data_IF_655279301717
#
_entry.id   IF_655279301717
#
_cell.length_a   1.000
_cell.length_b   1.000
_cell.length_c   1.000
_cell.angle_alpha   90.00
_cell.angle_beta   90.00
_cell.angle_gamma   90.00
#
_symmetry.space_group_name_H-M   'P 1'
#
loop_
_entity.id
_entity.type
_entity.pdbx_description
1 polymer ?
#
# COMPACT_ATOMS: atom_id res chain seq x y z
N UNK A 1 31.82 37.35 -15.59
CA UNK A 1 31.18 35.73 -16.35
C UNK A 1 30.35 35.45 -15.72
N UNK A 2 28.77 36.44 -15.94
CA UNK A 2 27.32 35.75 -15.39
C UNK A 2 26.66 35.78 -16.72
N UNK A 3 26.51 34.86 -17.40
CA UNK A 3 25.36 34.56 -18.33
C UNK A 3 25.05 32.77 -18.59
N UNK A 4 23.84 33.10 -18.56
CA UNK A 4 23.24 31.23 -18.82
C UNK A 4 23.03 30.24 -18.14
N UNK A 5 21.92 30.49 -17.29
CA UNK A 5 21.54 29.03 -16.61
C UNK A 5 19.60 30.19 -16.44
N UNK A 6 19.00 30.65 -17.42
CA UNK A 6 17.60 30.63 -18.00
C UNK A 6 17.40 30.47 -19.27
N UNK A 7 16.65 29.30 -19.23
CA UNK A 7 16.07 28.34 -20.62
C UNK A 7 16.31 27.22 -20.32
N UNK A 8 15.13 26.37 -19.14
CA UNK A 8 14.71 25.20 -19.74
C UNK A 8 13.35 24.57 -19.07
N UNK A 9 12.45 26.00 -19.18
CA UNK A 9 10.93 25.26 -18.76
C UNK A 9 10.41 25.95 -19.70
N UNK A 10 10.53 25.38 -21.36
CA UNK A 10 9.74 25.58 -22.59
C UNK A 10 8.43 24.50 -22.38
N UNK A 11 7.14 24.82 -21.99
CA UNK A 11 6.21 24.22 -22.19
C UNK A 11 6.25 24.16 -23.33
N UNK A 12 6.57 22.88 -23.82
CA UNK A 12 5.71 22.48 -24.94
C UNK A 12 4.44 22.26 -25.38
N UNK A 13 4.26 23.53 -25.90
CA UNK A 13 2.64 23.36 -26.31
C UNK A 13 2.45 22.65 -27.82
N UNK A 14 2.82 21.73 -27.54
CA UNK A 14 2.09 20.48 -28.71
C UNK A 14 0.25 20.64 -28.91
N UNK A 15 -0.08 20.96 -30.23
CA UNK A 15 -0.95 21.18 -30.09
C UNK A 15 -1.74 20.09 -29.78
N UNK A 16 -3.11 20.28 -29.60
CA UNK A 16 -4.25 19.50 -29.30
C UNK A 16 -4.43 17.64 -29.02
N UNK A 17 -3.34 16.98 -28.76
CA UNK A 17 -3.01 15.80 -28.93
C UNK A 17 -1.89 15.19 -28.07
N UNK A 18 -1.85 16.09 -26.51
CA UNK A 18 -1.28 14.90 -25.31
C UNK A 18 -1.05 14.05 -25.32
N UNK A 19 0.04 13.14 -26.07
CA UNK A 19 0.33 11.84 -25.91
C UNK A 19 0.95 11.57 -24.73
N UNK A 20 -0.09 11.02 -23.86
CA UNK A 20 0.72 10.72 -22.64
C UNK A 20 2.39 9.87 -22.66
N UNK A 21 3.61 10.12 -21.83
CA UNK A 21 4.55 8.78 -22.30
C UNK A 21 4.52 8.14 -21.46
N UNK A 22 5.34 6.55 -21.80
CA UNK A 22 4.63 5.25 -21.36
C UNK A 22 6.34 5.64 -20.11
N UNK A 23 5.55 5.49 -18.84
CA UNK A 23 5.83 5.93 -17.56
C UNK A 23 6.06 4.45 -17.02
N UNK A 24 7.26 3.90 -16.48
CA UNK A 24 7.10 2.26 -16.18
C UNK A 24 7.81 2.21 -14.72
N UNK A 25 7.89 3.97 -13.84
CA UNK A 25 8.50 4.13 -12.35
C UNK A 25 7.11 3.09 -11.72
N UNK A 26 8.40 2.43 -11.07
CA UNK A 26 7.45 1.28 -9.96
C UNK A 26 6.29 2.53 -8.87
N UNK A 27 7.19 2.84 -8.60
CA UNK A 27 6.06 3.93 -7.84
C UNK A 27 6.62 5.40 -7.36
N UNK A 28 6.11 6.76 -7.38
CA UNK A 28 4.69 6.72 -7.73
C UNK A 28 4.22 6.42 -9.11
N UNK A 29 3.51 5.39 -9.66
CA UNK A 29 3.29 4.41 -10.69
C UNK A 29 2.62 5.54 -11.39
N UNK A 30 2.41 4.83 -12.61
CA UNK A 30 1.04 5.45 -13.91
C UNK A 30 -0.01 5.33 -13.55
N UNK A 31 -0.85 5.96 -12.97
CA UNK A 31 -2.48 5.85 -12.80
C UNK A 31 -2.96 5.66 -14.12
N UNK A 32 -4.25 5.10 -14.00
CA UNK A 32 -5.05 4.58 -14.91
C UNK A 32 -5.78 6.29 -15.64
N UNK A 33 -5.71 6.45 -17.09
CA UNK A 33 -6.66 7.67 -17.47
C UNK A 33 -7.58 7.92 -17.32
N UNK A 34 -8.33 7.03 -17.35
CA UNK A 34 -9.71 7.02 -16.95
C UNK A 34 -10.10 7.79 -15.81
N UNK A 35 -9.10 7.52 -14.71
CA UNK A 35 -8.97 8.01 -13.39
C UNK A 35 -8.84 9.65 -13.37
N UNK A 36 -7.22 10.00 -14.24
CA UNK A 36 -7.17 10.92 -14.24
C UNK A 36 -8.31 12.28 -14.91
N UNK A 37 -9.00 11.51 -15.99
CA UNK A 37 -9.41 12.33 -16.85
C UNK A 37 -10.82 12.24 -15.92
N UNK A 38 -11.55 11.61 -15.01
CA UNK A 38 -12.70 11.75 -14.13
C UNK A 38 -12.41 13.13 -13.09
N UNK A 39 -10.55 12.76 -12.34
CA UNK A 39 -10.56 13.99 -11.44
C UNK A 39 -10.27 15.24 -12.21
N UNK A 40 -10.06 15.57 -13.38
CA UNK A 40 -9.74 17.03 -13.88
C UNK A 40 -11.15 17.04 -14.43
N UNK A 41 -12.29 16.60 -14.26
CA UNK A 41 -13.25 16.95 -14.85
C UNK A 41 -14.50 17.48 -13.28
N UNK A 42 -13.83 16.82 -12.22
CA UNK A 42 -14.34 17.51 -10.87
C UNK A 42 -13.54 18.00 -9.87
N UNK A 43 -12.78 18.18 -11.20
CA UNK A 43 -11.26 19.40 -10.07
C UNK A 43 -11.88 20.43 -9.25
N UNK A 44 -13.11 21.05 -9.96
CA UNK A 44 -13.58 22.45 -9.77
C UNK A 44 -14.94 22.27 -8.48
N UNK A 45 -15.34 21.10 -9.07
CA UNK A 45 -16.91 20.52 -8.68
C UNK A 45 -16.89 19.09 -8.22
N UNK A 46 -16.38 18.59 -7.41
CA UNK A 46 -16.64 17.28 -7.22
C UNK A 46 -18.15 16.79 -6.69
N UNK A 47 -18.70 15.89 -7.33
CA UNK A 47 -19.92 15.38 -6.95
C UNK A 47 -20.99 16.55 -6.44
N UNK A 48 -21.10 17.56 -7.36
CA UNK A 48 -21.64 18.79 -7.80
C UNK A 48 -22.03 19.50 -6.62
N UNK A 49 -21.02 18.96 -5.38
CA UNK A 49 -20.90 19.95 -4.49
C UNK A 49 -20.52 21.55 -4.12
N UNK A 50 -20.06 22.31 -5.37
CA UNK A 50 -19.34 23.57 -6.58
C UNK A 50 -18.20 23.53 -5.40
N UNK A 51 -17.46 22.71 -4.91
CA UNK A 51 -16.30 22.94 -4.94
C UNK A 51 -15.52 21.86 -5.10
N UNK A 52 -13.90 22.20 -4.82
CA UNK A 52 -12.75 20.75 -5.03
C UNK A 52 -12.74 20.07 -3.76
N UNK A 53 -12.21 18.88 -4.11
CA UNK A 53 -12.10 17.81 -2.66
C UNK A 53 -10.97 18.35 -2.07
N UNK A 54 -10.01 19.40 -2.52
CA UNK A 54 -8.90 19.81 -1.95
C UNK A 54 -9.40 20.76 -0.76
N UNK A 55 -10.37 21.48 -1.07
CA UNK A 55 -11.26 22.71 -0.52
C UNK A 55 -11.87 21.91 0.34
N UNK A 56 -12.61 20.99 0.16
CA UNK A 56 -13.52 20.11 1.52
C UNK A 56 -13.13 19.77 2.93
N UNK A 57 -13.97 20.23 3.97
CA UNK A 57 -14.03 20.01 5.27
C UNK A 57 -13.47 18.12 5.09
N UNK A 58 -12.76 17.98 5.93
CA UNK A 58 -12.79 16.71 6.01
C UNK A 58 -13.95 16.04 7.24
N UNK A 59 -14.78 16.93 7.66
CA UNK A 59 -16.29 16.60 8.67
C UNK A 59 -16.98 17.14 7.85
N UNK A 60 -17.04 17.54 6.55
CA UNK A 60 -18.68 17.52 5.97
C UNK A 60 -19.26 16.06 5.01
N UNK A 61 -20.65 16.28 5.31
CA UNK A 61 -20.91 14.82 4.79
C UNK A 61 -20.80 14.06 3.56
N UNK A 62 -19.77 15.66 2.35
CA UNK A 62 -19.83 15.29 1.35
C UNK A 62 -18.15 14.61 1.56
N UNK A 63 -17.28 14.65 1.92
CA UNK A 63 -15.90 13.79 2.28
C UNK A 63 -16.25 12.69 3.18
N UNK A 64 -16.95 12.61 3.86
CA UNK A 64 -17.47 11.75 4.28
C UNK A 64 -18.39 11.17 3.18
N UNK A 65 -18.94 11.01 2.51
CA UNK A 65 -19.50 9.73 1.50
C UNK A 65 -18.34 9.71 0.87
N UNK A 66 -17.13 10.38 0.65
CA UNK A 66 -15.91 10.13 -0.40
C UNK A 66 -14.87 8.78 0.17
N UNK A 67 -14.74 9.37 1.69
CA UNK A 67 -14.24 8.26 2.52
C UNK A 67 -15.13 6.27 2.61
N UNK A 68 -16.30 6.86 3.00
CA UNK A 68 -17.32 5.66 2.96
C UNK A 68 -17.10 5.04 2.12
N UNK A 69 -17.68 5.29 0.72
CA UNK A 69 -17.62 4.74 -0.88
C UNK A 69 -16.27 4.14 -0.92
N UNK A 70 -14.68 4.92 -0.98
CA UNK A 70 -13.70 4.18 -0.94
C UNK A 70 -13.77 3.10 -0.01
N UNK A 71 -14.16 2.88 1.30
CA UNK A 71 -13.95 1.93 1.87
C UNK A 71 -14.56 0.77 1.96
N UNK A 72 -15.42 0.91 1.12
CA UNK A 72 -16.91 -0.01 0.95
C UNK A 72 -16.25 -1.16 -0.14
N UNK A 73 -15.83 0.00 -1.29
CA UNK A 73 -15.35 -0.57 -2.93
C UNK A 73 -13.88 -1.02 -2.46
N UNK A 74 -13.10 -0.92 -1.27
CA UNK A 74 -11.77 -1.37 -1.07
C UNK A 74 -12.23 -2.85 -0.57
N UNK A 75 -13.01 -2.98 0.57
CA UNK A 75 -13.97 -4.04 1.15
C UNK A 75 -14.61 -5.02 0.37
N UNK A 76 -15.31 -4.36 -0.69
CA UNK A 76 -16.11 -5.68 -1.39
C UNK A 76 -14.61 -6.24 -2.72
N UNK A 77 -13.83 -5.52 -3.56
CA UNK A 77 -12.60 -6.05 -4.22
C UNK A 77 -11.69 -6.86 -3.55
N UNK A 78 -11.42 -7.00 -2.28
CA UNK A 78 -10.70 -7.66 -1.92
C UNK A 78 -11.77 -8.73 -0.86
N UNK A 79 -12.70 -8.30 -0.89
CA UNK A 79 -13.96 -9.88 0.04
C UNK A 79 -12.98 -9.30 1.62
N UNK A 80 -12.89 -8.06 1.70
CA UNK A 80 -12.61 -8.05 3.67
C UNK A 80 -13.46 -8.22 4.47
N UNK A 81 -13.18 -9.34 5.24
CA UNK A 81 -13.82 -10.14 6.26
C UNK A 81 -14.45 -8.60 7.58
N UNK A 82 -15.66 -8.91 7.85
CA UNK A 82 -16.05 -7.79 8.94
C UNK A 82 -15.13 -7.94 10.29
N UNK A 83 -14.91 -8.74 10.74
CA UNK A 83 -14.02 -8.70 11.31
C UNK A 83 -12.62 -7.78 11.55
N UNK A 84 -11.84 -7.23 10.53
CA UNK A 84 -11.32 -6.57 9.92
C UNK A 84 -12.13 -4.64 9.84
N UNK A 85 -10.42 -3.81 10.45
CA UNK A 85 -10.44 -2.49 10.41
C UNK A 85 -10.57 -2.16 9.12
N UNK A 86 -10.75 -0.93 8.14
CA UNK A 86 -9.88 -0.41 7.15
C UNK A 86 -9.43 0.86 7.59
N UNK A 87 -8.13 0.98 7.51
CA UNK A 87 -7.49 2.76 8.39
C UNK A 87 -6.94 3.40 7.21
N UNK A 88 -7.18 4.71 6.74
CA UNK A 88 -6.64 5.15 6.12
C UNK A 88 -5.61 6.29 6.65
N UNK A 89 -4.19 6.38 6.53
CA UNK A 89 -3.35 6.83 7.30
C UNK A 89 -2.27 7.49 6.14
N UNK A 90 -1.99 8.67 6.51
CA UNK A 90 -0.81 10.04 6.02
C UNK A 90 0.52 9.01 6.44
N UNK A 91 1.47 9.79 5.65
CA UNK A 91 2.56 9.61 5.26
C UNK A 91 2.23 8.02 3.71
N UNK A 92 3.87 7.73 4.10
CA UNK A 92 4.32 6.59 3.14
C UNK A 92 3.58 5.36 3.90
N UNK A 93 3.99 4.40 3.67
CA UNK A 93 4.43 2.69 3.89
C UNK A 93 5.25 3.07 4.81
N UNK A 94 6.33 3.83 4.55
CA UNK A 94 7.82 3.42 5.85
C UNK A 94 7.41 4.03 7.40
N UNK A 95 6.39 4.44 6.99
CA UNK A 95 5.85 5.13 8.99
C UNK A 95 5.21 3.80 9.17
N UNK A 96 4.57 2.66 8.60
CA UNK A 96 4.30 1.67 9.24
C UNK A 96 5.45 0.60 9.95
N UNK A 97 6.77 0.80 9.47
CA UNK A 97 7.67 0.34 10.52
C UNK A 97 8.20 0.70 11.46
N UNK A 98 7.45 1.64 11.98
CA UNK A 98 7.53 2.27 13.24
C UNK A 98 5.78 2.05 13.69
N UNK A 99 4.96 2.32 13.74
CA UNK A 99 3.90 1.88 13.59
C UNK A 99 3.32 0.70 14.56
N UNK A 100 3.55 -0.26 13.39
CA UNK A 100 3.41 -1.77 13.86
C UNK A 100 4.06 -1.67 14.92
N UNK A 101 5.51 -2.47 15.31
CA UNK A 101 6.26 -2.48 16.65
C UNK A 101 5.09 -1.86 17.64
N UNK A 102 5.21 -0.56 17.84
CA UNK A 102 4.39 0.55 19.12
C UNK A 102 3.09 0.00 18.93
N UNK A 103 2.65 -0.68 18.23
CA UNK A 103 1.03 -1.51 18.38
C UNK A 103 0.83 -2.59 18.75
N UNK A 104 2.40 -3.96 17.99
CA UNK A 104 2.08 -4.93 17.94
C UNK A 104 2.86 -5.79 18.82
N UNK A 105 4.09 -5.05 19.00
CA UNK A 105 5.13 -5.90 19.88
C UNK A 105 4.92 -5.80 21.00
N UNK A 106 5.92 -6.98 21.88
CA UNK A 106 5.50 -7.01 23.14
C UNK A 106 6.79 -7.68 23.62
N UNK A 107 7.43 -8.52 23.38
CA UNK A 107 8.37 -9.43 23.12
C UNK A 107 9.64 -9.61 22.09
N UNK A 108 9.16 -10.33 20.62
CA UNK A 108 9.91 -10.23 19.99
C UNK A 108 9.58 -10.29 18.48
N UNK A 109 10.34 -9.72 17.30
CA UNK A 109 9.91 -10.19 15.89
C UNK A 109 10.07 -11.40 15.19
N UNK A 110 9.51 -12.37 14.40
CA UNK A 110 9.77 -13.17 13.42
C UNK A 110 9.90 -11.83 11.92
N UNK A 111 11.51 -11.89 11.28
CA UNK A 111 11.19 -11.22 10.13
C UNK A 111 12.03 -11.52 9.06
N UNK A 112 11.61 -11.98 8.07
CA UNK A 112 12.23 -13.00 6.43
C UNK A 112 12.59 -11.51 5.82
N UNK A 113 13.78 -11.73 6.02
CA UNK A 113 14.46 -10.11 5.32
C UNK A 113 15.18 -10.61 3.52
N UNK A 114 13.78 -10.68 2.89
CA UNK A 114 13.69 -10.63 1.15
C UNK A 114 14.19 -9.30 0.53
N UNK A 115 14.33 -8.25 1.39
CA UNK A 115 14.96 -7.38 0.26
C UNK A 115 14.90 -6.04 1.02
N UNK A 116 14.67 -4.56 -0.29
CA UNK A 116 15.07 -3.32 0.48
C UNK A 116 14.32 -3.03 1.51
N UNK A 117 12.85 -3.41 1.55
CA UNK A 117 11.84 -3.01 2.49
C UNK A 117 11.90 -3.53 3.66
N UNK A 118 11.76 -5.03 3.65
CA UNK A 118 12.14 -5.50 4.52
C UNK A 118 13.41 -5.09 5.48
N UNK A 119 14.88 -4.78 4.70
CA UNK A 119 15.59 -4.64 5.57
C UNK A 119 15.57 -3.01 6.39
N UNK A 120 14.71 -1.98 5.61
CA UNK A 120 14.14 -0.58 6.01
C UNK A 120 13.42 -0.98 7.42
N UNK A 121 12.14 -1.71 7.18
CA UNK A 121 11.55 -2.53 8.50
C UNK A 121 12.50 -2.83 9.21
N UNK A 122 13.21 -3.76 9.32
CA UNK A 122 14.80 -3.87 10.43
C UNK A 122 15.10 -3.58 11.38
N UNK A 123 15.80 -2.21 10.64
CA UNK A 123 16.21 -0.79 11.00
C UNK A 123 15.09 -0.20 12.12
N UNK A 124 14.22 0.09 11.39
CA UNK A 124 12.96 0.45 12.52
C UNK A 124 12.87 -0.55 13.72
N UNK A 125 12.36 -1.53 13.56
CA UNK A 125 12.05 -2.30 14.18
C UNK A 125 13.20 -2.70 15.26
N UNK A 126 14.45 -3.00 15.25
CA UNK A 126 15.33 -2.68 16.35
C UNK A 126 15.91 -1.52 16.88
N UNK A 127 15.26 -0.50 17.00
CA UNK A 127 15.30 0.63 17.63
C UNK A 127 13.93 0.63 18.27
N UNK A 128 12.73 -0.52 18.42
CA UNK A 128 12.12 -0.58 18.99
C UNK A 128 12.24 -1.72 20.41
N UNK A 129 12.19 -2.55 19.27
CA UNK A 129 12.48 -3.90 20.35
C UNK A 129 13.31 -4.94 19.56
N UNK A 130 13.02 -6.60 20.24
CA UNK A 130 14.05 -7.44 19.51
C UNK A 130 13.74 -7.67 18.67
N UNK A 131 14.20 -7.91 17.29
CA UNK A 131 13.77 -8.97 16.14
C UNK A 131 14.81 -10.04 15.70
N UNK A 132 14.40 -11.06 15.03
CA UNK A 132 15.12 -12.18 14.76
C UNK A 132 14.35 -12.57 13.17
N UNK A 133 16.07 -11.95 12.67
CA UNK A 133 15.64 -12.37 11.42
C UNK A 133 15.95 -13.99 11.22
N UNK A 134 14.99 -14.78 10.83
CA UNK A 134 14.48 -16.10 10.95
C UNK A 134 15.26 -16.83 9.53
N UNK A 135 15.32 -15.70 8.17
CA UNK A 135 15.77 -16.44 7.18
C UNK A 135 15.80 -15.03 6.39
N UNK A 136 16.79 -14.83 5.25
CA UNK A 136 17.45 -13.81 4.79
C UNK A 136 17.81 -14.75 3.46
N UNK A 137 17.52 -13.67 2.02
CA UNK A 137 18.51 -14.16 0.84
C UNK A 137 19.61 -13.33 0.42
N UNK A 138 19.81 -12.30 1.72
CA UNK A 138 20.71 -11.17 1.19
C UNK A 138 21.82 -12.07 0.39
N UNK A 139 22.63 -12.80 0.88
CA UNK A 139 23.27 -13.70 0.61
C UNK A 139 23.58 -13.37 -1.31
N UNK A 140 22.60 -13.73 -0.93
CA UNK A 140 22.02 -13.99 -3.03
C UNK A 140 21.88 -12.88 -3.83
N UNK A 141 22.24 -11.94 -2.84
CA UNK A 141 21.48 -10.43 -3.91
C UNK A 141 19.70 -10.36 -3.56
N UNK A 142 19.21 -11.10 -2.98
CA UNK A 142 17.16 -11.28 -2.83
C UNK A 142 16.80 -11.88 -4.01
N UNK A 143 17.74 -12.97 -4.37
CA UNK A 143 17.34 -13.45 -6.01
C UNK A 143 15.97 -14.48 -5.75
N UNK A 144 15.78 -15.01 -4.57
CA UNK A 144 14.49 -15.47 -4.13
C UNK A 144 14.04 -15.41 -3.44
N UNK A 145 12.74 -16.17 -2.58
CA UNK A 145 12.00 -15.50 -1.56
C UNK A 145 12.61 -17.01 -0.42
N UNK A 146 13.61 -17.49 0.47
CA UNK A 146 13.57 -18.15 1.44
C UNK A 146 12.61 -19.03 1.55
N UNK A 147 12.64 -20.20 1.82
CA UNK A 147 11.48 -21.01 2.92
C UNK A 147 12.34 -20.88 4.02
N UNK A 148 11.21 -21.18 4.87
CA UNK A 148 11.23 -21.40 6.02
C UNK A 148 10.09 -22.74 6.65
N UNK A 149 10.36 -23.36 7.93
CA UNK A 149 9.91 -24.21 8.50
C UNK A 149 9.08 -23.39 9.75
N UNK A 150 7.93 -24.21 10.24
CA UNK A 150 7.52 -23.52 11.71
C UNK A 150 8.39 -23.73 12.95
N UNK A 151 9.54 -24.77 12.86
CA UNK A 151 9.95 -24.86 13.45
C UNK A 151 11.59 -23.49 13.47
N UNK A 152 11.75 -22.74 12.52
CA UNK A 152 12.58 -21.87 12.54
C UNK A 152 12.23 -20.76 13.38
N UNK A 153 10.94 -20.72 13.38
CA UNK A 153 9.90 -19.42 13.90
C UNK A 153 10.80 -19.22 15.49
N UNK A 154 10.70 -17.92 16.45
CA UNK A 154 11.28 -17.89 17.05
C UNK A 154 9.66 -18.47 18.91
N UNK A 155 10.02 -19.07 19.73
CA UNK A 155 8.53 -19.62 20.56
C UNK A 155 8.20 -18.17 20.96
N UNK A 156 8.93 -17.06 21.22
CA UNK A 156 8.41 -15.62 21.57
C UNK A 156 7.66 -14.79 20.96
N UNK A 157 7.93 -15.26 19.69
CA UNK A 157 7.78 -13.97 18.42
C UNK A 157 6.16 -13.40 19.00
N UNK A 158 5.97 -12.39 18.43
CA UNK A 158 4.62 -12.06 18.73
C UNK A 158 4.01 -11.98 17.39
N UNK A 159 4.48 -12.06 16.37
CA UNK A 159 4.33 -11.78 14.86
C UNK A 159 5.44 -12.02 13.73
N UNK A 160 5.44 -12.88 13.00
CA UNK A 160 6.05 -12.74 11.53
C UNK A 160 5.69 -11.62 10.57
N UNK A 161 6.82 -11.08 10.65
CA UNK A 161 7.21 -9.72 9.22
C UNK A 161 7.39 -10.15 7.77
N UNK A 162 6.38 -10.11 6.85
CA UNK A 162 7.15 -10.23 5.30
C UNK A 162 6.99 -9.15 4.42
N UNK A 163 7.64 -8.60 3.79
CA UNK A 163 7.17 -8.13 2.60
C UNK A 163 6.43 -8.80 1.16
N UNK A 164 5.36 -9.08 0.87
CA UNK A 164 4.73 -10.08 0.19
C UNK A 164 5.35 -9.82 -1.20
N UNK A 165 6.17 -9.17 -1.89
CA UNK A 165 6.44 -8.46 -3.41
C UNK A 165 7.70 -7.51 -3.08
N UNK A 166 8.51 -8.17 -3.40
CA UNK A 166 10.10 -6.98 -3.61
C UNK A 166 10.28 -6.53 -4.85
N UNK A 167 9.49 -5.28 -5.17
CA UNK A 167 9.36 -4.32 -6.08
C UNK A 167 10.68 -4.06 -7.01
N UNK A 168 12.10 -4.13 -6.20
CA UNK A 168 13.41 -3.77 -6.48
C UNK A 168 14.25 -5.16 -6.91
N UNK A 169 13.43 -6.19 -6.49
CA UNK A 169 14.16 -7.58 -6.71
C UNK A 169 13.37 -8.67 -7.57
N UNK A 170 12.10 -8.22 -7.99
CA UNK A 170 11.35 -9.05 -8.67
C UNK A 170 10.71 -10.44 -8.03
N UNK A 171 10.65 -10.56 -6.97
CA UNK A 171 10.89 -11.60 -5.93
C UNK A 171 9.35 -11.03 -5.42
N UNK A 172 8.32 -12.41 -5.06
CA UNK A 172 7.42 -12.47 -4.97
C UNK A 172 6.87 -14.07 -3.91
N UNK A 173 6.09 -13.78 -3.20
CA UNK A 173 5.24 -15.39 -2.35
C UNK A 173 4.82 -15.53 -3.12
N UNK A 174 4.98 -17.09 -3.84
CA UNK A 174 3.67 -17.78 -3.75
C UNK A 174 2.80 -18.71 -3.15
N UNK A 175 3.37 -18.71 -1.88
CA UNK A 175 2.68 -19.14 -0.52
C UNK A 175 3.32 -18.39 0.54
N UNK A 176 2.37 -18.21 1.46
CA UNK A 176 2.83 -17.39 2.80
C UNK A 176 3.64 -18.43 3.60
N UNK A 177 4.83 -17.86 4.66
CA UNK A 177 5.09 -18.73 5.45
C UNK A 177 4.62 -19.34 6.34
N UNK A 178 4.96 -20.68 7.02
CA UNK A 178 4.31 -21.07 7.74
C UNK A 178 4.06 -19.83 9.27
N UNK A 179 3.39 -19.97 10.10
CA UNK A 179 3.02 -18.99 11.14
C UNK A 179 2.06 -19.21 12.44
N UNK A 180 1.73 -20.09 12.32
CA UNK A 180 0.71 -21.25 13.56
C UNK A 180 1.16 -20.56 14.77
N UNK A 181 -0.22 -20.00 15.37
CA UNK A 181 0.23 -19.77 16.40
C UNK A 181 0.29 -18.30 16.80
N UNK A 182 1.15 -17.51 15.16
CA UNK A 182 1.42 -16.06 15.27
C UNK A 182 0.73 -15.30 14.45
N UNK A 183 0.98 -14.01 14.66
CA UNK A 183 -0.04 -13.12 13.81
C UNK A 183 0.66 -13.25 12.31
N UNK A 184 0.36 -12.47 11.56
CA UNK A 184 0.97 -12.72 10.16
C UNK A 184 0.70 -10.73 9.59
N UNK A 185 2.31 -10.26 9.36
CA UNK A 185 2.23 -8.64 8.86
C UNK A 185 2.56 -8.79 8.17
N UNK A 186 1.67 -8.15 6.71
CA UNK A 186 2.45 -8.13 5.45
C UNK A 186 2.27 -6.71 4.82
N UNK A 187 3.51 -6.30 4.10
CA UNK A 187 3.80 -5.47 3.47
C UNK A 187 3.31 -5.28 1.88
N UNK A 188 2.17 -5.43 1.41
CA UNK A 188 1.39 -5.45 0.40
C UNK A 188 1.43 -4.20 -0.76
N UNK A 189 2.30 -3.30 0.01
CA UNK A 189 2.47 -1.82 -1.20
C UNK A 189 2.52 -2.33 -2.63
N UNK A 190 3.11 -2.84 -3.28
CA UNK A 190 3.46 -3.29 -4.75
C UNK A 190 2.47 -4.43 -5.35
N UNK A 191 1.51 -5.19 -4.50
CA UNK A 191 0.95 -6.51 -5.12
C UNK A 191 -0.19 -6.15 -4.68
N UNK A 192 -0.81 -5.38 -3.95
CA UNK A 192 -2.50 -5.40 -3.25
C UNK A 192 -2.77 -4.82 -4.69
N UNK A 193 -4.35 -5.23 -4.56
CA UNK A 193 -5.25 -5.48 -6.15
C UNK A 193 -4.88 -5.25 -7.25
N UNK A 194 -3.65 -6.27 -6.90
CA UNK A 194 -2.88 -6.66 -8.80
C UNK A 194 -3.57 -8.06 -8.82
N UNK A 195 -4.23 -8.42 -7.81
CA UNK A 195 -4.69 -9.90 -8.49
C UNK A 195 -5.42 -10.25 -7.20
N UNK A 196 -6.13 -11.42 -6.81
CA UNK A 196 -6.62 -11.80 -5.81
C UNK A 196 -6.09 -11.80 -4.07
N UNK A 197 -6.24 -11.64 -3.19
CA UNK A 197 -5.99 -11.63 -2.34
C UNK A 197 -6.35 -12.36 -1.15
N UNK A 198 -6.50 -13.20 -0.55
CA UNK A 198 -6.87 -13.98 0.90
C UNK A 198 -6.57 -13.00 2.17
N UNK A 199 -7.85 -12.10 2.32
CA UNK A 199 -7.52 -11.43 3.86
C UNK A 199 -7.21 -12.09 4.69
N UNK A 200 -8.14 -12.92 4.81
CA UNK A 200 -8.55 -13.71 6.43
C UNK A 200 -7.06 -14.59 6.55
N UNK A 201 -5.80 -14.73 5.66
CA UNK A 201 -4.56 -15.04 5.95
C UNK A 201 -3.42 -14.38 6.64
N UNK A 202 -4.01 -13.21 7.18
CA UNK A 202 -3.29 -12.38 7.25
C UNK A 202 -3.81 -11.64 8.40
N UNK A 203 -3.02 -11.26 9.81
CA UNK A 203 -3.74 -10.17 10.84
C UNK A 203 -3.38 -8.78 10.76
N UNK A 204 -2.28 -8.11 9.84
CA UNK A 204 -2.53 -7.22 9.55
C UNK A 204 -1.61 -7.02 8.19
N UNK A 205 -2.36 -6.09 6.80
CA UNK A 205 -2.14 -6.09 5.53
C UNK A 205 -1.94 -4.31 5.66
N UNK A 206 -0.56 -3.70 5.50
CA UNK A 206 -0.19 -2.48 5.02
C UNK A 206 0.01 -2.07 3.46
N UNK A 207 -0.62 -1.37 2.80
CA UNK A 207 0.08 -0.94 1.30
C UNK A 207 0.22 0.46 1.51
N UNK A 208 1.47 1.44 0.69
CA UNK A 208 1.46 2.48 0.23
C UNK A 208 0.45 2.60 -0.92
N UNK A 209 -0.19 3.58 -0.94
CA UNK A 209 -1.04 3.85 -2.05
C UNK A 209 -0.39 4.52 -3.40
N UNK A 210 0.54 4.77 -3.36
CA UNK A 210 1.45 5.43 -4.43
C UNK A 210 1.76 4.16 -5.96
N UNK A 211 2.13 2.89 -5.39
CA UNK A 211 2.32 1.94 -6.38
C UNK A 211 1.17 1.35 -7.03
N UNK A 212 -0.14 0.78 -6.63
CA UNK A 212 -0.88 0.17 -7.17
C UNK A 212 -2.25 0.66 -6.74
N UNK A 213 -2.19 1.72 -6.07
CA UNK A 213 -3.96 2.51 -5.27
C UNK A 213 -4.40 3.50 -5.65
N UNK A 214 -3.34 4.76 -5.81
CA UNK A 214 -3.82 5.97 -5.88
C UNK A 214 -2.16 6.21 -6.10
N UNK A 215 -2.51 8.05 -5.35
CA UNK A 215 -0.85 8.66 -5.32
C UNK A 215 -0.04 8.72 -3.88
N UNK A 216 1.28 9.44 -4.11
CA UNK A 216 1.36 9.38 -3.00
C UNK A 216 0.73 9.83 -1.58
N UNK A 217 1.38 9.98 -0.65
CA UNK A 217 0.52 10.76 0.77
C UNK A 217 -0.68 9.56 1.33
N UNK A 218 -1.02 8.57 0.84
CA UNK A 218 -2.02 7.61 1.70
C UNK A 218 -1.33 6.02 1.93
N UNK A 219 -1.40 5.58 2.74
CA UNK A 219 -0.80 4.44 3.38
C UNK A 219 -2.63 3.86 4.22
N UNK A 220 -2.37 2.70 3.16
CA UNK A 220 -4.29 2.20 3.60
C UNK A 220 -3.27 0.91 4.55
N UNK A 221 -4.28 0.26 5.81
CA UNK A 221 -4.18 -0.86 7.05
C UNK A 221 -5.03 -1.25 6.96
N UNK A 222 -5.07 -2.84 6.45
CA UNK A 222 -6.39 -3.59 7.07
C UNK A 222 -5.97 -4.60 8.12
N UNK A 223 -6.56 -4.56 9.09
CA UNK A 223 -5.71 -5.21 10.52
C UNK A 223 -7.84 -5.91 11.18
N UNK A 224 -6.94 -6.92 11.71
CA UNK A 224 -7.92 -7.65 12.85
C UNK A 224 -8.56 -6.62 13.86
N UNK A 225 -9.88 -6.46 14.46
CA UNK A 225 -10.72 -5.57 14.82
C UNK A 225 -9.64 -6.25 16.90
N UNK A 226 -9.30 -6.86 17.01
CA UNK A 226 -9.16 -7.50 18.26
C UNK A 226 -7.31 -7.11 18.57
N UNK A 227 -6.15 -6.51 17.49
CA UNK A 227 -5.52 -6.10 17.30
C UNK A 227 -5.56 -4.66 17.75
N UNK A 228 -6.56 -4.04 17.61
CA UNK A 228 -6.42 -2.74 17.68
C UNK A 228 -6.71 -2.09 19.16
N UNK A 229 -5.81 -1.48 19.71
CA UNK A 229 -5.53 -0.97 21.46
C UNK A 229 -4.75 -1.53 21.78
N UNK A 230 -3.71 -2.52 21.22
CA UNK A 230 -2.83 -2.79 22.07
C UNK A 230 -1.62 -2.24 22.48
N UNK A 231 -1.61 -1.36 21.80
CA UNK A 231 -0.34 -0.44 22.00
C UNK A 231 -0.29 0.18 23.42
N UNK A 232 0.73 0.85 23.68
CA UNK A 232 1.25 0.97 25.20
C UNK A 232 0.27 2.02 25.51
N UNK A 233 0.14 3.25 26.51
CA UNK A 233 -0.64 4.52 26.91
C UNK A 233 0.19 5.11 26.61
N UNK A 234 1.43 5.22 26.26
CA UNK A 234 2.73 5.97 26.33
C UNK A 234 2.65 6.17 24.48
N UNK A 235 2.00 4.98 23.91
CA UNK A 235 2.17 5.64 22.35
C UNK A 235 1.90 6.68 21.79
N UNK A 236 2.24 7.78 20.99
CA UNK A 236 1.62 9.16 20.64
C UNK A 236 0.59 8.93 19.71
N UNK A 237 -0.81 9.57 19.83
CA UNK A 237 -1.89 9.47 18.55
C UNK A 237 -1.73 9.43 17.67
N UNK A 238 -0.96 9.83 16.95
CA UNK A 238 -0.95 9.86 15.37
C UNK A 238 -0.09 8.43 15.51
N UNK A 239 0.44 7.42 16.13
CA UNK A 239 1.20 6.22 15.68
C UNK A 239 0.46 5.38 16.31
N UNK A 240 -1.05 5.62 17.11
CA UNK A 240 -2.01 4.27 17.45
C UNK A 240 -3.19 3.98 16.54
N UNK A 241 -2.72 2.95 15.68
CA UNK A 241 -4.44 2.41 15.30
C UNK A 241 -5.46 2.59 15.94
N UNK A 242 -5.36 2.87 17.45
CA UNK A 242 -6.83 2.85 17.78
C UNK A 242 -7.57 4.27 17.62
N UNK A 243 -6.50 5.41 17.47
CA UNK A 243 -7.10 6.37 17.48
C UNK A 243 -7.62 6.88 15.72
N UNK A 244 -6.85 6.42 14.76
CA UNK A 244 -7.69 6.09 13.98
C UNK A 244 -8.82 5.42 13.77
N UNK A 245 -9.25 4.12 14.20
CA UNK A 245 -10.68 3.76 14.06
C UNK A 245 -11.24 4.15 14.81
N UNK A 246 -11.45 4.79 16.10
CA UNK A 246 -12.04 5.61 16.96
C UNK A 246 -12.85 6.79 16.25
N UNK A 247 -11.99 7.28 15.36
CA UNK A 247 -12.23 8.02 14.27
C UNK A 247 -12.49 8.29 12.90
N UNK A 248 -12.63 6.56 12.23
CA UNK A 248 -12.74 6.73 11.20
C UNK A 248 -11.87 7.74 10.35
N UNK A 249 -10.45 7.20 11.03
CA UNK A 249 -9.51 7.89 10.04
C UNK A 249 -9.51 9.66 10.30
N UNK A 250 -10.48 9.99 10.49
CA UNK A 250 -10.26 11.48 10.55
C UNK A 250 -10.08 12.07 11.76
N UNK A 251 -9.65 11.61 12.79
CA UNK A 251 -8.92 12.23 13.90
C UNK A 251 -8.22 13.63 13.86
N UNK A 252 -7.63 13.89 12.66
CA UNK A 252 -7.04 14.89 12.17
C UNK A 252 -7.46 14.92 10.88
N UNK A 253 -7.11 16.57 9.87
CA UNK A 253 -7.62 15.90 8.57
C UNK A 253 -6.61 14.97 7.82
N UNK A 254 -7.40 14.37 7.07
CA UNK A 254 -6.54 13.15 6.00
C UNK A 254 -6.07 13.59 5.15
N UNK A 255 -5.62 12.94 4.04
CA UNK A 255 -5.24 13.27 2.68
C UNK A 255 -6.22 12.94 1.73
N UNK A 256 -7.28 14.23 1.95
CA UNK A 256 -8.57 13.86 1.27
C UNK A 256 -7.99 13.84 -0.13
N UNK A 257 -7.77 14.16 -0.77
CA UNK A 257 -7.37 14.49 -2.69
C UNK A 257 -6.78 13.14 -2.82
N UNK A 258 -5.88 12.36 -1.80
CA UNK A 258 -5.31 11.07 -1.89
C UNK A 258 -6.40 10.12 -1.83
N UNK A 259 -7.61 10.47 -1.12
CA UNK A 259 -8.05 8.70 -0.41
C UNK A 259 -9.16 9.22 -2.21
N UNK A 260 -10.03 10.46 -2.21
CA UNK A 260 -10.58 10.56 -3.62
C UNK A 260 -9.80 9.99 -4.41
N UNK A 261 -8.76 10.39 -4.69
CA UNK A 261 -7.91 9.64 -6.45
C UNK A 261 -7.83 7.30 -6.15
N UNK A 262 -7.47 7.27 -4.82
CA UNK A 262 -7.91 6.03 -4.76
C UNK A 262 -9.23 5.47 -4.55
N UNK A 263 -10.53 5.84 -4.19
CA UNK A 263 -11.57 6.13 -4.38
C UNK A 263 -11.76 6.00 -6.45
N UNK A 264 -11.47 6.31 -6.74
CA UNK A 264 -11.48 6.41 -8.31
C UNK A 264 -10.64 5.38 -9.07
N UNK A 265 -9.72 5.06 -8.58
CA UNK A 265 -8.79 3.80 -9.19
C UNK A 265 -9.69 2.72 -8.54
N UNK A 266 -10.52 2.39 -7.42
CA UNK A 266 -11.13 1.35 -7.37
C UNK A 266 -12.64 1.08 -7.55
N UNK A 267 -13.36 2.18 -7.93
CA UNK A 267 -14.54 2.31 -8.93
C UNK A 267 -13.97 1.95 -10.45
N UNK A 268 -12.84 2.07 -11.19
CA UNK A 268 -11.82 1.91 -11.95
C UNK A 268 -12.01 0.60 -12.34
N UNK A 269 -11.32 -0.34 -10.71
CA UNK A 269 -10.96 -1.73 -11.04
C UNK A 269 -12.78 -2.07 -11.00
N UNK A 270 -13.49 -1.54 -10.11
CA UNK A 270 -15.27 -2.49 -10.36
C UNK A 270 -15.64 -1.92 -11.71
N UNK A 271 -15.29 -0.75 -12.76
CA UNK A 271 -16.83 -0.42 -14.01
C UNK A 271 -16.02 -0.76 -15.15
N UNK A 272 -14.52 -0.50 -14.93
CA UNK A 272 -14.05 -0.32 -16.29
C UNK A 272 -13.09 -2.25 -16.47
N UNK A 273 -12.46 -2.89 -15.30
CA UNK A 273 -12.03 -3.95 -15.00
C UNK A 273 -13.16 -4.68 -14.93
N UNK A 274 -14.04 -4.88 -14.19
CA UNK A 274 -14.58 -5.53 -13.90
C UNK A 274 -14.36 -6.59 -13.07
N UNK A 275 -13.43 -6.25 -11.77
CA UNK A 275 -12.94 -6.50 -10.83
C UNK A 275 -11.26 -7.78 -11.21
N UNK A 276 -10.41 -8.01 -9.49
CA UNK A 276 -9.58 -8.28 -9.51
C UNK A 276 -9.46 -9.51 -10.08
N UNK A 277 -9.94 -10.30 -10.69
CA UNK A 277 -9.77 -11.79 -11.18
C UNK A 277 -9.36 -11.05 -13.04
N UNK A 278 -10.04 -9.98 -13.41
CA UNK A 278 -9.86 -9.62 -14.64
C UNK A 278 -8.56 -8.92 -14.87
N UNK A 279 -7.89 -7.98 -13.64
CA UNK A 279 -6.71 -7.22 -13.43
C UNK A 279 -5.77 -8.16 -13.72
N UNK A 280 -5.88 -9.14 -12.80
CA UNK A 280 -4.91 -10.65 -12.50
C UNK A 280 -4.26 -11.17 -14.02
N UNK A 281 -5.52 -11.58 -14.84
CA UNK A 281 -5.33 -11.63 -16.20
C UNK A 281 -5.05 -10.67 -16.78
N UNK A 282 -4.99 -9.13 -16.66
CA UNK A 282 -4.31 -8.34 -17.58
C UNK A 282 -3.02 -8.24 -17.29
N UNK A 283 -2.45 -8.50 -16.04
CA UNK A 283 -1.56 -8.28 -15.38
C UNK A 283 -0.23 -9.56 -15.97
N UNK A 284 -1.15 -11.02 -16.04
CA UNK A 284 -0.31 -11.86 -16.21
C UNK A 284 -0.11 -11.40 -17.42
N UNK A 285 -0.97 -11.13 -18.58
CA UNK A 285 -0.28 -11.26 -19.97
C UNK A 285 0.55 -10.21 -20.03
N UNK A 286 0.83 -8.60 -19.51
CA UNK A 286 1.74 -7.67 -19.71
C UNK A 286 2.94 -8.28 -19.02
N UNK A 287 3.42 -9.03 -17.69
CA UNK A 287 4.10 -9.63 -17.50
C UNK A 287 5.12 -11.03 -18.47
N UNK A 288 3.57 -11.47 -18.80
CA UNK A 288 4.12 -12.79 -20.10
C UNK A 288 5.02 -12.28 -21.32
N UNK A 289 4.63 -10.91 -21.74
CA UNK A 289 4.72 -9.95 -22.67
C UNK A 289 6.12 -9.62 -22.88
N UNK A 290 6.41 -9.48 -21.32
CA UNK A 290 7.88 -8.57 -20.90
C UNK A 290 8.82 -9.79 -20.86
N UNK A 291 8.76 -11.02 -20.60
CA UNK A 291 9.15 -12.14 -20.10
C UNK A 291 9.87 -12.82 -20.76
N UNK A 292 8.63 -13.20 -21.95
CA UNK A 292 8.85 -13.57 -23.12
C UNK A 292 10.30 -13.34 -24.20
N UNK A 293 10.10 -11.12 -24.36
CA UNK A 293 10.93 -10.87 -24.83
C UNK A 293 12.31 -11.09 -24.58
N UNK A 294 12.25 -11.10 -23.15
CA UNK A 294 13.43 -10.70 -22.45
C UNK A 294 13.89 -12.02 -22.62
N UNK A 295 13.20 -13.76 -22.33
CA UNK A 295 13.90 -14.84 -23.03
C UNK A 295 14.39 -15.10 -24.37
N UNK A 296 13.80 -14.38 -25.07
CA UNK A 296 13.90 -14.59 -26.45
C UNK A 296 15.42 -13.38 -27.30
N UNK A 297 15.68 -12.95 -26.27
CA UNK A 297 16.85 -11.79 -26.58
C UNK A 297 17.78 -12.28 -26.39
N UNK A 298 18.59 -13.60 -25.88
CA UNK A 298 19.63 -14.64 -25.88
C UNK A 298 20.16 -14.71 -26.57
#
# INVERSE_FOLDING_TARGET
>A
MKHKRKERWKYFHRGNNMTRVYNFSAGPACLPEWVLKKAASEMLDAHNSGMSVMEMSHRSSEFKDIMDTCKARLKRLMNIPDEYEILFLQAGASLQFTMIPLNLEKHNVDLINTGQWTKKALKEHEKLGKVSVVASSAEDNFTYIPKIKQEDLSEDSDYVYICENNTIYGTKYKELPPHEGKLLVADLSSCILSERTDVSKYDLIFAGAQKNMGPAGLTVVIIKKDLIGLADEKTPSMLNYKTYADNDSMFNTPPTYAIYICGLVLEWLETQIGGLENMEKINRQKAKLLYDYIDASK
#
